data_IF_133481921724
#
_entry.id   IF_133481921724
#
_cell.length_a   1.000
_cell.length_b   1.000
_cell.length_c   1.000
_cell.angle_alpha   90.00
_cell.angle_beta   90.00
_cell.angle_gamma   90.00
#
_symmetry.space_group_name_H-M   'P 1'
#
loop_
_entity.id
_entity.type
_entity.pdbx_description
1 polymer ?
#
# COMPACT_ATOMS: atom_id res chain seq x y z
N UNK A 1 -10.04 21.01 20.21
CA UNK A 1 -8.44 20.88 20.32
C UNK A 1 -8.13 19.91 19.47
N UNK A 2 -7.39 20.33 18.25
CA UNK A 2 -6.69 19.48 17.33
C UNK A 2 -5.57 18.63 18.18
N UNK A 3 -6.21 16.91 17.81
CA UNK A 3 -4.81 15.88 18.43
C UNK A 3 -3.50 16.00 17.40
N UNK A 4 -2.37 16.96 17.27
CA UNK A 4 -1.38 17.07 16.69
C UNK A 4 -0.44 15.81 17.08
N UNK A 5 -0.66 14.94 16.23
CA UNK A 5 0.16 13.62 17.17
C UNK A 5 1.18 13.82 16.79
N UNK A 6 2.33 13.93 17.87
CA UNK A 6 3.92 14.37 17.88
C UNK A 6 4.31 13.54 16.93
N UNK A 7 4.92 14.03 15.28
CA UNK A 7 5.68 13.23 14.07
C UNK A 7 6.90 12.96 15.29
N UNK A 8 7.31 12.25 15.47
CA UNK A 8 8.59 11.63 16.32
C UNK A 8 9.72 11.55 14.87
N UNK A 9 10.57 12.65 14.85
CA UNK A 9 11.86 12.84 13.98
C UNK A 9 12.36 11.99 13.66
N UNK A 10 11.13 11.39 12.15
CA UNK A 10 11.12 10.76 11.23
C UNK A 10 12.63 10.54 10.41
N UNK A 11 13.53 11.95 10.08
CA UNK A 11 14.33 11.88 9.21
C UNK A 11 15.88 10.86 9.29
N UNK A 12 16.09 11.24 10.38
CA UNK A 12 17.68 10.25 10.92
C UNK A 12 16.83 8.48 11.09
N UNK A 13 16.15 7.63 10.90
CA UNK A 13 15.53 6.50 11.02
C UNK A 13 15.42 6.04 9.34
N UNK A 14 15.31 7.12 8.27
CA UNK A 14 14.59 6.59 7.17
C UNK A 14 16.05 6.66 6.35
N UNK A 15 16.96 7.29 6.75
CA UNK A 15 19.10 7.51 6.48
C UNK A 15 18.96 6.01 6.69
N UNK A 16 19.22 6.16 7.44
CA UNK A 16 19.90 4.42 7.86
C UNK A 16 19.14 3.40 7.36
N UNK A 17 17.72 3.45 6.86
CA UNK A 17 17.15 2.12 6.62
C UNK A 17 17.63 1.80 5.03
N UNK A 18 17.72 3.16 3.95
CA UNK A 18 18.11 3.51 2.63
C UNK A 18 19.32 2.62 2.68
N UNK A 19 20.40 3.25 3.67
CA UNK A 19 21.85 2.52 4.10
C UNK A 19 21.88 0.74 4.14
N UNK A 20 20.75 0.77 4.58
CA UNK A 20 20.64 -0.79 5.48
C UNK A 20 20.25 -1.69 4.24
N UNK A 21 19.14 -1.17 3.60
CA UNK A 21 18.65 -2.14 2.24
C UNK A 21 19.39 -2.56 1.61
N UNK A 22 19.48 -4.17 1.17
CA UNK A 22 20.39 -4.31 0.28
C UNK A 22 20.99 -3.92 -0.99
N UNK A 23 21.54 -3.09 -1.60
CA UNK A 23 22.15 -2.40 -2.65
C UNK A 23 21.74 -3.35 -3.81
N UNK A 24 21.06 -4.29 -3.94
CA UNK A 24 20.36 -5.02 -5.11
C UNK A 24 20.38 -3.47 -5.79
N UNK A 25 21.05 -3.10 -7.25
CA UNK A 25 20.80 -2.46 -8.18
C UNK A 25 18.98 -2.58 -8.61
N UNK A 26 18.52 -3.11 -8.99
CA UNK A 26 17.22 -3.90 -9.51
C UNK A 26 16.14 -3.71 -8.42
N UNK A 27 16.57 -3.20 -7.17
CA UNK A 27 15.26 -2.73 -5.99
C UNK A 27 14.26 -1.80 -7.09
N UNK A 28 12.94 -1.85 -6.92
CA UNK A 28 11.99 -0.81 -7.95
C UNK A 28 12.39 -1.16 -9.05
N UNK A 29 13.44 -1.31 -9.98
CA UNK A 29 13.99 -1.23 -11.58
C UNK A 29 13.76 -2.57 -11.82
N UNK A 30 13.08 -4.00 -11.26
CA UNK A 30 12.95 -5.11 -12.11
C UNK A 30 12.09 -4.89 -13.49
N UNK A 31 12.40 -5.45 -14.10
CA UNK A 31 11.50 -5.67 -15.23
C UNK A 31 10.29 -6.64 -15.14
N UNK A 32 9.20 -6.14 -15.45
CA UNK A 32 7.54 -6.28 -15.75
C UNK A 32 7.55 -7.88 -15.28
N UNK A 33 7.16 -8.28 -14.32
CA UNK A 33 6.29 -9.78 -14.64
C UNK A 33 5.51 -9.69 -15.37
N UNK A 34 5.79 -10.15 -16.75
CA UNK A 34 4.98 -10.73 -17.72
C UNK A 34 4.27 -12.26 -17.33
N UNK A 35 4.82 -12.67 -16.58
CA UNK A 35 4.11 -13.93 -15.85
C UNK A 35 3.39 -14.32 -15.03
N UNK A 36 2.79 -12.96 -14.57
CA UNK A 36 1.48 -13.00 -13.53
C UNK A 36 -0.03 -13.06 -14.28
N UNK A 37 0.06 -14.63 -13.78
CA UNK A 37 -1.74 -14.48 -14.83
C UNK A 37 -2.55 -13.48 -14.63
N UNK A 38 -2.72 -12.55 -15.19
CA UNK A 38 -3.94 -11.43 -15.10
C UNK A 38 -5.26 -12.25 -14.80
N UNK A 39 -5.37 -13.52 -15.24
CA UNK A 39 -6.72 -14.07 -15.45
C UNK A 39 -7.10 -14.42 -14.44
N UNK A 40 -6.27 -14.86 -13.50
CA UNK A 40 -6.75 -14.60 -11.85
C UNK A 40 -7.05 -13.87 -11.01
N UNK A 41 -7.01 -12.79 -11.39
CA UNK A 41 -7.24 -11.28 -10.55
C UNK A 41 -8.69 -11.59 -11.05
N UNK A 42 -9.34 -10.73 -9.94
CA UNK A 42 -10.86 -10.36 -9.92
C UNK A 42 -11.04 -8.95 -10.06
N UNK A 43 -11.19 -8.24 -11.73
CA UNK A 43 -12.16 -7.51 -12.09
C UNK A 43 -10.64 -6.89 -13.00
N UNK A 44 -11.03 -5.36 -13.84
CA UNK A 44 -10.10 -5.15 -14.71
C UNK A 44 -8.65 -4.32 -13.95
N UNK A 45 -8.09 -5.21 -14.44
CA UNK A 45 -6.49 -4.15 -14.18
C UNK A 45 -6.19 -2.69 -14.24
N UNK A 46 -6.03 -1.68 -13.08
CA UNK A 46 -5.90 -0.57 -13.74
C UNK A 46 -4.31 0.13 -13.88
N UNK A 47 -3.52 -0.32 -12.84
CA UNK A 47 -1.92 -0.25 -13.00
C UNK A 47 -1.38 -0.91 -12.08
N UNK A 48 0.27 -1.90 -12.51
CA UNK A 48 0.57 -2.65 -11.96
C UNK A 48 2.10 -2.59 -12.15
N UNK A 49 2.54 -2.61 -11.42
CA UNK A 49 4.44 -2.18 -10.89
C UNK A 49 5.25 -2.84 -9.72
N UNK A 50 6.14 -2.56 -9.62
CA UNK A 50 7.16 -2.65 -8.26
C UNK A 50 6.92 -1.74 -7.33
N UNK A 51 6.22 -1.83 -6.12
CA UNK A 51 6.44 -0.92 -5.34
C UNK A 51 7.29 -1.63 -4.25
N UNK A 52 7.58 -0.42 -2.73
CA UNK A 52 8.13 -0.81 -1.51
C UNK A 52 7.13 -0.48 -0.90
N UNK A 53 6.50 -1.53 -0.24
CA UNK A 53 5.42 -1.57 0.93
C UNK A 53 6.40 -1.73 2.36
N UNK A 54 6.22 -0.43 3.29
CA UNK A 54 6.27 -0.41 4.61
C UNK A 54 5.88 -0.98 5.47
N UNK A 55 6.57 -2.19 6.34
CA UNK A 55 5.69 -3.20 7.04
C UNK A 55 5.39 -2.39 8.30
N UNK A 56 6.61 -1.54 8.77
CA UNK A 56 6.82 -0.66 9.95
C UNK A 56 8.10 1.05 9.04
N UNK A 57 8.32 1.42 10.19
CA UNK A 57 9.37 2.78 9.97
C UNK A 57 10.18 2.53 9.48
N UNK A 58 11.28 0.74 9.55
CA UNK A 58 12.19 0.48 9.33
C UNK A 58 12.51 -0.58 8.16
N UNK A 59 11.42 -1.19 7.95
CA UNK A 59 11.22 -2.47 6.47
C UNK A 59 10.18 -1.98 5.59
N UNK A 60 10.88 -1.53 4.83
CA UNK A 60 9.91 -2.34 3.64
C UNK A 60 10.11 -3.04 2.43
N UNK A 61 9.13 -3.96 2.31
CA UNK A 61 9.27 -5.03 1.63
C UNK A 61 9.12 -4.53 -0.31
N UNK A 62 10.19 -4.78 -1.03
CA UNK A 62 9.65 -5.17 -2.55
C UNK A 62 8.66 -5.81 -2.68
N UNK A 63 7.65 -5.69 -3.71
CA UNK A 63 6.42 -6.27 -3.97
C UNK A 63 6.23 -6.20 -5.69
N UNK A 64 5.39 -6.92 -6.36
CA UNK A 64 4.94 -6.64 -7.34
C UNK A 64 3.64 -6.45 -6.80
N UNK A 65 3.11 -5.20 -6.89
CA UNK A 65 1.58 -4.86 -6.91
C UNK A 65 0.84 -4.59 -8.12
N UNK A 66 -0.18 -4.52 -7.62
CA UNK A 66 -1.90 -4.71 -8.41
C UNK A 66 -2.75 -4.03 -8.04
N UNK A 67 -2.82 -3.05 -9.00
CA UNK A 67 -4.52 -2.38 -8.70
C UNK A 67 -5.75 -2.94 -9.62
N UNK A 68 -6.72 -3.56 -9.06
CA UNK A 68 -8.19 -3.59 -10.23
C UNK A 68 -8.71 -3.07 -9.78
N UNK A 69 -10.28 -3.12 -10.09
CA UNK A 69 -11.47 -2.45 -9.54
C UNK A 69 -11.95 -2.48 -8.22
N UNK A 70 -10.91 -3.69 -7.82
CA UNK A 70 -11.99 -4.40 -6.60
C UNK A 70 -10.95 -3.94 -5.29
N UNK A 71 -9.50 -4.78 -5.58
CA UNK A 71 -8.38 -4.57 -4.88
C UNK A 71 -7.36 -3.64 -5.62
N UNK A 72 -6.24 -3.54 -3.89
CA UNK A 72 -4.53 -3.28 -4.33
C UNK A 72 -4.34 -5.08 -3.95
N UNK A 73 -3.45 -5.57 -4.84
CA UNK A 73 -3.28 -6.94 -4.51
C UNK A 73 -1.44 -6.65 -4.41
N UNK A 74 -0.67 -7.07 -3.27
CA UNK A 74 0.34 -7.12 -3.38
C UNK A 74 1.29 -8.45 -3.24
N UNK A 75 2.31 -8.85 -3.93
CA UNK A 75 2.68 -10.17 -4.14
C UNK A 75 4.50 -9.96 -3.94
N UNK A 76 4.65 -10.98 -3.04
CA UNK A 76 6.25 -11.20 -3.18
C UNK A 76 7.08 -11.39 -4.37
N UNK A 77 7.98 -11.55 -4.91
CA UNK A 77 8.62 -11.77 -6.32
C UNK A 77 8.61 -13.14 -6.43
N UNK A 78 8.90 -13.77 -5.48
CA UNK A 78 9.04 -15.26 -5.59
C UNK A 78 7.35 -16.01 -5.20
N UNK A 79 6.03 -15.22 -5.21
CA UNK A 79 5.29 -16.11 -4.29
C UNK A 79 3.81 -16.02 -5.94
N UNK A 80 2.95 -16.49 -6.09
CA UNK A 80 1.51 -16.33 -7.26
C UNK A 80 0.92 -15.95 -6.25
N UNK A 81 0.84 -15.92 -5.15
CA UNK A 81 -0.56 -16.03 -4.36
C UNK A 81 -0.23 -14.50 -3.63
N UNK A 82 -1.02 -13.41 -3.97
CA UNK A 82 -1.12 -12.08 -2.63
C UNK A 82 -1.01 -12.05 -1.52
N UNK A 83 0.34 -11.52 -0.95
CA UNK A 83 0.20 -12.14 1.06
C UNK A 83 -0.65 -10.57 1.20
N UNK A 84 -0.53 -9.60 0.92
CA UNK A 84 -1.53 -8.68 1.53
C UNK A 84 -2.53 -8.04 0.33
N UNK A 85 -4.05 -7.34 0.89
CA UNK A 85 -4.89 -6.93 -0.05
C UNK A 85 -5.35 -5.88 0.72
N UNK A 86 -5.64 -4.75 -0.40
CA UNK A 86 -6.46 -4.18 0.64
C UNK A 86 -7.71 -3.45 -0.42
N UNK A 87 -8.67 -3.94 0.15
CA UNK A 87 -10.21 -3.20 -0.82
C UNK A 87 -10.20 -1.97 -1.14
N UNK A 88 -10.60 -1.51 -2.51
CA UNK A 88 -10.45 -0.09 -2.67
C UNK A 88 -11.62 0.57 -1.99
N UNK A 89 -12.89 -0.19 -1.92
CA UNK A 89 -13.90 0.61 -1.02
C UNK A 89 -13.72 0.51 -0.35
N UNK A 90 -12.58 0.97 0.73
CA UNK A 90 -12.36 0.60 2.45
C UNK A 90 -11.01 2.26 1.81
N UNK A 91 -10.23 2.68 0.77
CA UNK A 91 -9.37 3.48 1.17
C UNK A 91 -10.33 5.08 1.19
N UNK A 92 -9.95 5.37 1.86
CA UNK A 92 -10.41 6.64 2.76
C UNK A 92 -9.44 7.96 1.47
N UNK A 93 -8.53 8.27 1.88
CA UNK A 93 -7.46 9.23 1.06
C UNK A 93 -6.30 8.31 0.48
N UNK A 94 -5.51 9.15 -0.32
CA UNK A 94 -4.46 8.78 -1.17
C UNK A 94 -3.62 10.23 -1.48
N UNK A 95 -2.41 10.12 -0.81
CA UNK A 95 -1.89 11.41 -0.51
C UNK A 95 -0.30 11.25 -0.52
N UNK A 96 0.13 12.04 -1.30
CA UNK A 96 1.77 12.13 -1.73
C UNK A 96 2.66 11.69 -0.96
N UNK A 97 2.84 11.88 0.30
CA UNK A 97 3.23 11.65 1.52
C UNK A 97 4.81 12.74 1.20
N UNK A 98 5.11 13.45 0.59
CA UNK A 98 6.09 13.98 0.69
C UNK A 98 6.46 15.21 1.51
N UNK A 99 5.29 15.26 2.55
CA UNK A 99 5.36 16.27 3.82
C UNK A 99 5.83 15.70 4.81
N UNK A 100 5.50 14.14 4.85
CA UNK A 100 5.80 13.01 6.22
C UNK A 100 7.06 12.20 6.08
N UNK A 101 7.54 12.54 4.50
CA UNK A 101 9.16 11.54 4.43
C UNK A 101 10.36 12.33 4.25
N UNK A 102 11.40 12.34 4.69
CA UNK A 102 12.69 12.89 3.90
C UNK A 102 12.35 12.98 2.55
N UNK A 103 12.90 13.89 2.38
CA UNK A 103 12.88 13.96 0.44
C UNK A 103 14.59 13.30 0.32
N UNK A 104 14.18 12.18 -0.80
CA UNK A 104 15.08 11.33 -1.50
C UNK A 104 15.20 11.50 -2.49
N UNK A 105 16.00 11.71 -3.19
CA UNK A 105 15.96 12.03 -4.79
C UNK A 105 15.65 11.48 -5.59
N UNK A 106 15.86 10.05 -5.10
CA UNK A 106 15.38 8.87 -5.90
C UNK A 106 14.14 7.92 -5.83
N UNK A 107 13.23 7.88 -5.05
CA UNK A 107 12.82 7.27 -4.33
C UNK A 107 11.19 8.69 -4.35
N UNK A 108 9.46 8.23 -3.94
CA UNK A 108 8.42 9.07 -4.20
C UNK A 108 7.97 8.04 -3.08
N UNK A 109 7.36 8.54 -2.20
CA UNK A 109 6.46 8.16 -1.54
C UNK A 109 4.53 8.38 -1.85
N UNK A 110 3.86 7.32 -1.35
CA UNK A 110 2.38 7.43 -1.47
C UNK A 110 2.11 7.05 0.12
N UNK A 111 0.82 7.66 0.70
CA UNK A 111 0.12 7.11 1.66
C UNK A 111 -1.07 6.71 1.22
N UNK A 112 -1.55 5.59 1.61
CA UNK A 112 -2.70 4.90 1.30
C UNK A 112 -3.83 4.84 2.61
N UNK A 113 -4.73 5.47 3.29
CA UNK A 113 -5.31 5.46 4.58
C UNK A 113 -6.27 4.69 4.25
N UNK A 114 -6.93 3.70 4.73
CA UNK A 114 -7.90 3.14 5.02
C UNK A 114 -8.77 2.86 6.41
N UNK A 115 -10.01 2.32 6.53
CA UNK A 115 -10.82 2.57 8.28
C UNK A 115 -9.43 1.63 8.67
N UNK A 116 -8.98 2.43 9.68
CA UNK A 116 -7.73 1.48 11.21
C UNK A 116 -6.35 1.58 10.49
N UNK A 117 -6.47 1.74 9.24
CA UNK A 117 -4.66 1.58 8.97
C UNK A 117 -4.58 2.39 7.58
N UNK A 118 -2.63 3.09 7.62
CA UNK A 118 -2.01 4.11 6.92
C UNK A 118 -1.02 2.80 6.08
N UNK A 119 -1.30 2.65 4.92
CA UNK A 119 -0.15 1.93 4.29
C UNK A 119 0.86 2.62 3.33
N UNK A 120 2.26 2.82 3.53
CA UNK A 120 2.94 3.54 3.13
C UNK A 120 3.41 2.72 1.28
N UNK A 121 3.62 3.16 0.67
CA UNK A 121 4.24 2.99 -0.99
C UNK A 121 5.50 3.58 -1.41
N UNK A 122 6.55 2.62 -1.41
CA UNK A 122 7.54 3.71 -2.20
C UNK A 122 7.89 3.16 -3.29
N UNK A 123 8.10 4.17 -4.76
CA UNK A 123 8.40 4.40 -6.14
C UNK A 123 9.61 4.70 -6.15
N UNK A 124 10.36 4.13 -7.37
CA UNK A 124 11.17 4.97 -7.61
C UNK A 124 11.40 5.82 -8.68
N UNK A 125 10.11 6.33 -9.07
CA UNK A 125 10.20 7.83 -10.23
C UNK A 125 8.92 8.28 -9.63
N UNK A 126 8.94 9.52 -9.84
CA UNK A 126 7.30 10.42 -9.34
C UNK A 126 6.39 10.05 -10.51
N UNK A 127 7.04 9.94 -11.79
CA UNK A 127 5.68 9.25 -12.51
C UNK A 127 5.22 8.15 -11.99
N UNK A 128 5.78 6.72 -12.08
CA UNK A 128 5.45 6.06 -11.33
C UNK A 128 3.97 6.20 -9.87
N UNK A 129 4.93 7.37 -8.93
CA UNK A 129 3.88 7.33 -8.05
C UNK A 129 2.30 7.86 -8.22
N UNK A 130 2.46 9.53 -9.46
CA UNK A 130 1.83 9.82 -9.41
C UNK A 130 0.43 9.50 -10.87
N UNK A 131 1.07 8.50 -11.60
CA UNK A 131 0.17 7.71 -12.59
C UNK A 131 -0.57 6.40 -11.40
N UNK A 132 0.23 5.74 -10.59
CA UNK A 132 -0.44 5.65 -9.32
C UNK A 132 -1.62 5.95 -8.28
N UNK A 133 -1.32 7.56 -8.06
CA UNK A 133 -2.25 8.08 -7.48
C UNK A 133 -3.32 8.40 -8.35
N UNK A 134 -3.13 9.11 -9.46
CA UNK A 134 -4.32 8.69 -10.72
C UNK A 134 -5.25 7.84 -10.69
N UNK A 135 -4.65 6.13 -10.97
CA UNK A 135 -5.57 5.75 -10.60
C UNK A 135 -6.00 4.72 -9.50
N UNK A 136 -5.56 5.80 -8.22
CA UNK A 136 -6.09 5.16 -6.70
C UNK A 136 -7.06 6.20 -6.73
N UNK A 137 -7.02 7.64 -7.09
CA UNK A 137 -7.97 8.68 -7.12
C UNK A 137 -9.53 8.40 -7.07
N UNK A 138 -10.16 8.20 -6.06
CA UNK A 138 -11.48 7.98 -6.24
C UNK A 138 -11.93 9.23 -6.33
N UNK A 139 -12.33 9.62 -7.68
CA UNK A 139 -13.70 10.04 -8.37
C UNK A 139 -14.54 10.20 -7.65
N UNK A 140 -14.80 10.73 -6.60
CA UNK A 140 -16.07 10.87 -5.53
C UNK A 140 -17.44 11.00 -6.01
N UNK A 141 -17.79 9.35 -6.93
CA UNK A 141 -19.14 9.05 -7.60
C UNK A 141 -19.89 8.28 -6.08
N UNK A 142 -19.13 8.86 -4.53
CA UNK A 142 -19.96 8.57 -3.65
C UNK A 142 -21.25 9.65 -3.13
N UNK A 143 -22.07 9.52 -4.22
CA UNK A 143 -23.66 10.21 -3.49
C UNK A 143 -23.52 9.56 -1.96
N UNK A 144 -23.64 11.30 -1.80
CA UNK A 144 -23.78 11.86 -0.13
C UNK A 144 -24.83 11.01 0.72
N UNK A 145 -25.44 10.17 0.17
CA UNK A 145 -26.56 9.44 0.76
C UNK A 145 -26.32 7.76 1.08
N UNK A 146 -24.99 7.02 0.02
CA UNK A 146 -25.09 5.81 1.01
C UNK A 146 -23.85 6.53 2.60
N UNK A 147 -24.19 6.84 3.67
CA UNK A 147 -23.48 6.58 5.04
C UNK A 147 -23.58 5.18 5.13
N UNK A 148 -22.41 4.86 5.16
CA UNK A 148 -21.53 3.61 5.42
C UNK A 148 -22.44 2.81 6.21
N UNK A 149 -23.23 2.04 5.42
CA UNK A 149 -23.74 0.66 6.62
C UNK A 149 -22.92 0.25 6.22
N UNK A 150 -21.80 0.21 7.48
CA UNK A 150 -20.85 -1.03 7.89
C UNK A 150 -21.69 -2.40 8.02
N UNK A 151 -22.11 -2.83 6.61
CA UNK A 151 -22.97 -4.26 6.67
C UNK A 151 -21.61 -5.12 7.59
N UNK A 152 -22.07 -5.35 8.52
CA UNK A 152 -21.35 -6.26 10.35
C UNK A 152 -19.84 -5.95 10.39
N UNK A 153 -19.74 -5.40 11.53
CA UNK A 153 -18.56 -5.22 12.49
C UNK A 153 -17.82 -6.80 12.77
N UNK A 154 -18.45 -7.71 12.56
CA UNK A 154 -17.92 -8.89 12.44
C UNK A 154 -17.06 -9.50 11.09
N UNK A 155 -17.29 -8.67 10.00
CA UNK A 155 -16.82 -9.15 8.75
C UNK A 155 -15.18 -8.26 9.03
N UNK A 156 -15.38 -7.33 9.88
CA UNK A 156 -14.07 -6.13 9.72
C UNK A 156 -13.25 -7.30 10.69
N UNK A 157 -14.04 -7.26 11.94
CA UNK A 157 -12.82 -8.59 13.01
C UNK A 157 -12.55 -9.97 12.22
N UNK A 158 -13.51 -10.52 11.71
CA UNK A 158 -12.67 -11.43 10.69
C UNK A 158 -11.18 -11.25 9.94
N UNK A 159 -11.26 -9.94 8.86
CA UNK A 159 -9.92 -9.80 8.40
C UNK A 159 -8.73 -9.60 9.59
N UNK A 160 -9.26 -8.93 10.40
CA UNK A 160 -8.35 -8.26 11.21
C UNK A 160 -7.46 -9.28 12.07
N UNK A 161 -8.17 -10.60 12.65
CA UNK A 161 -8.01 -11.13 13.74
C UNK A 161 -7.29 -12.64 13.11
N UNK A 162 -6.59 -12.77 12.47
CA UNK A 162 -5.84 -13.92 12.40
C UNK A 162 -4.61 -14.07 13.40
N UNK A 163 -4.86 -13.50 14.47
CA UNK A 163 -4.04 -13.68 15.82
C UNK A 163 -4.55 -14.33 16.52
N UNK A 164 -6.15 -14.84 15.96
CA UNK A 164 -6.95 -15.67 17.52
C UNK A 164 -7.65 -17.13 16.79
N UNK A 165 -6.39 -17.60 16.25
CA UNK A 165 -5.92 -19.11 16.59
C UNK A 165 -6.08 -19.54 17.94
N UNK A 166 -7.38 -19.34 19.35
CA UNK A 166 -7.35 -20.06 19.93
C UNK A 166 -7.09 -21.70 19.84
N UNK A 167 -5.82 -21.99 20.44
CA UNK A 167 -5.64 -23.38 20.09
C UNK A 167 -6.60 -24.13 21.57
N UNK A 168 -7.87 -24.88 21.09
CA UNK A 168 -8.60 -25.97 21.40
C UNK A 168 -7.27 -27.13 22.08
N UNK A 169 -7.24 -26.95 22.95
CA UNK A 169 -7.29 -28.74 23.50
C UNK A 169 -8.37 -29.19 23.63
#
# INVERSE_FOLDING_TARGET
KARTHPVPRIREKYDAFIKSQPQDDLFLQRKSLTAFSKSKLQGTVRVDGYVARFLNERHALEEWAIVSDKFISFFSLDKKKANFRILRRCIISVNDGQNNYPNFSNFHFLEIETIGRITYLMFRTQDARDHWMEKLSIKSTIKSDQMYTVDDPADQFLHSSSLWKSSKR
#
